data_IF_733369908154
#
_entry.id   IF_733369908154
#
_cell.length_a   1.000
_cell.length_b   1.000
_cell.length_c   1.000
_cell.angle_alpha   90.00
_cell.angle_beta   90.00
_cell.angle_gamma   90.00
#
_symmetry.space_group_name_H-M   'P 1'
#
loop_
_entity.id
_entity.type
_entity.pdbx_description
1 polymer ?
#
# COMPACT_ATOMS: atom_id res chain seq x y z
N UNK A 1 -23.23 6.72 -3.80
CA UNK A 1 -23.88 8.12 -4.65
C UNK A 1 -22.27 8.05 -5.53
N UNK A 2 -21.73 8.82 -6.85
CA UNK A 2 -21.06 9.15 -7.15
C UNK A 2 -20.58 10.51 -6.29
N UNK A 3 -19.30 10.97 -6.40
CA UNK A 3 -18.75 12.13 -5.71
C UNK A 3 -19.00 13.36 -6.66
N UNK A 4 -19.52 14.81 -6.10
CA UNK A 4 -19.76 15.53 -7.23
C UNK A 4 -18.10 15.76 -7.60
N UNK A 5 -17.87 16.89 -8.64
CA UNK A 5 -16.78 16.93 -8.93
C UNK A 5 -15.48 17.88 -7.80
N UNK A 6 -16.37 18.65 -7.38
CA UNK A 6 -15.69 19.61 -6.82
C UNK A 6 -15.25 18.51 -5.00
N UNK A 7 -16.04 17.85 -4.62
CA UNK A 7 -15.63 16.94 -3.51
C UNK A 7 -14.36 16.13 -4.26
N UNK A 8 -15.04 15.44 -5.43
CA UNK A 8 -13.49 14.52 -5.93
C UNK A 8 -12.11 15.61 -5.81
N UNK A 9 -12.41 17.13 -6.48
CA UNK A 9 -11.27 17.51 -6.47
C UNK A 9 -10.50 17.78 -5.55
N UNK A 10 -11.40 17.83 -3.83
CA UNK A 10 -11.13 18.23 -2.84
C UNK A 10 -10.08 17.01 -2.32
N UNK A 11 -11.05 15.27 -2.40
CA UNK A 11 -10.33 14.77 -2.14
C UNK A 11 -8.85 14.42 -3.15
N UNK A 12 -8.88 14.42 -4.31
CA UNK A 12 -7.90 14.50 -5.04
C UNK A 12 -6.66 15.31 -4.60
N UNK A 13 -6.90 16.61 -3.78
CA UNK A 13 -5.69 16.91 -3.23
C UNK A 13 -5.26 17.07 -1.65
N UNK A 14 -6.08 16.47 -1.02
CA UNK A 14 -5.67 15.39 0.20
C UNK A 14 -5.04 14.07 -0.09
N UNK A 15 -4.88 13.38 -1.33
CA UNK A 15 -4.35 12.63 -1.54
C UNK A 15 -2.72 12.69 -1.80
N UNK A 16 -2.88 14.03 -3.00
CA UNK A 16 -1.72 14.38 -3.30
C UNK A 16 -0.72 14.65 -1.99
N UNK A 17 -1.63 15.29 -0.78
CA UNK A 17 -0.16 15.67 0.46
C UNK A 17 -0.19 14.60 1.54
N UNK A 18 -1.53 13.62 1.18
CA UNK A 18 -0.86 12.36 1.52
C UNK A 18 0.18 11.61 1.31
N UNK A 19 0.38 11.53 -0.24
CA UNK A 19 1.11 10.65 -1.34
C UNK A 19 2.66 11.40 -0.94
N UNK A 20 3.18 12.63 -0.36
CA UNK A 20 4.05 13.44 0.18
C UNK A 20 4.94 13.03 1.03
N UNK A 21 3.82 12.10 2.21
CA UNK A 21 5.36 11.99 3.50
C UNK A 21 5.45 10.50 3.47
N UNK A 22 5.32 9.62 2.33
CA UNK A 22 6.06 8.08 2.41
C UNK A 22 7.07 7.60 2.79
N UNK A 23 7.20 6.42 3.61
CA UNK A 23 8.47 5.99 4.18
C UNK A 23 8.75 4.68 3.24
N UNK A 24 10.04 4.81 2.60
CA UNK A 24 10.64 3.40 1.93
C UNK A 24 10.60 2.46 2.59
N UNK A 25 10.17 1.38 2.93
CA UNK A 25 9.97 0.36 3.46
C UNK A 25 10.58 -0.95 3.02
N UNK A 26 11.41 -0.87 1.30
CA UNK A 26 12.10 -1.67 0.79
C UNK A 26 12.31 -1.44 -0.69
N UNK A 27 13.57 -1.52 -1.52
CA UNK A 27 14.03 -1.14 -2.27
C UNK A 27 15.14 -2.33 -3.14
N UNK A 28 14.88 -2.72 -3.77
CA UNK A 28 15.80 -4.30 -4.24
C UNK A 28 15.22 -4.74 -5.22
N UNK A 29 15.82 -6.07 -5.45
CA UNK A 29 15.48 -7.22 -5.80
C UNK A 29 14.58 -8.16 -4.94
N UNK A 30 13.28 -8.56 -5.99
CA UNK A 30 12.18 -9.23 -5.83
C UNK A 30 12.12 -10.62 -6.31
N UNK A 31 12.10 -12.24 -5.19
CA UNK A 31 12.09 -13.09 -5.41
C UNK A 31 10.99 -13.36 -6.12
N UNK A 32 11.02 -13.60 -7.31
CA UNK A 32 9.69 -13.45 -8.53
C UNK A 32 9.96 -14.89 -9.45
N UNK A 33 9.26 -15.24 -9.57
CA UNK A 33 9.24 -16.81 -10.63
C UNK A 33 9.52 -16.72 -11.85
N UNK A 34 9.16 -15.02 -12.36
CA UNK A 34 9.23 -14.95 -13.42
C UNK A 34 11.12 -14.23 -13.97
N UNK A 35 11.67 -14.47 -12.20
CA UNK A 35 13.58 -13.98 -12.43
C UNK A 35 14.33 -14.89 -13.53
N UNK A 36 15.03 -14.53 -14.05
CA UNK A 36 16.34 -15.58 -15.21
C UNK A 36 17.48 -14.61 -14.64
N UNK A 37 18.64 -15.77 -15.24
CA UNK A 37 19.84 -15.34 -15.22
C UNK A 37 20.39 -13.93 -15.72
N UNK A 38 19.47 -13.15 -16.74
CA UNK A 38 19.79 -12.09 -17.26
C UNK A 38 18.75 -10.66 -17.06
N UNK A 39 17.84 -11.22 -16.20
CA UNK A 39 16.43 -10.32 -16.01
C UNK A 39 15.52 -10.72 -14.88
N UNK A 40 15.67 -9.48 -13.99
CA UNK A 40 14.98 -9.45 -12.69
C UNK A 40 13.82 -8.66 -12.22
N UNK A 41 13.36 -8.64 -11.33
CA UNK A 41 12.65 -7.57 -10.87
C UNK A 41 12.78 -7.01 -10.25
N UNK A 42 12.92 -5.86 -9.45
CA UNK A 42 13.25 -4.81 -8.46
C UNK A 42 11.56 -4.08 -7.97
N UNK A 43 11.58 -3.97 -6.88
CA UNK A 43 10.75 -3.14 -6.56
C UNK A 43 10.95 -1.64 -5.26
N UNK A 44 9.93 -0.97 -5.15
CA UNK A 44 10.08 0.02 -4.07
C UNK A 44 8.75 -0.16 -3.31
N UNK A 45 8.85 -0.56 -2.29
CA UNK A 45 7.79 -0.94 -1.40
C UNK A 45 7.54 0.68 -0.52
N UNK A 46 6.91 1.86 -0.38
CA UNK A 46 7.00 2.22 0.54
C UNK A 46 5.06 2.50 1.24
N UNK A 47 5.29 2.67 2.19
CA UNK A 47 3.82 3.26 3.17
C UNK A 47 4.06 4.14 3.66
N UNK A 48 2.60 4.24 3.12
CA UNK A 48 1.82 6.23 3.10
C UNK A 48 0.97 5.72 4.27
N UNK A 49 1.08 6.59 5.82
CA UNK A 49 0.32 6.16 6.51
C UNK A 49 -0.15 7.29 7.28
N UNK A 50 -2.12 7.19 7.46
CA UNK A 50 -2.95 8.08 8.23
C UNK A 50 -2.87 7.81 9.72
N UNK A 51 -1.75 8.79 10.41
CA UNK A 51 -1.83 8.27 12.06
C UNK A 51 -3.03 8.47 12.34
N UNK A 52 -4.26 9.57 12.33
CA UNK A 52 -5.32 10.34 12.02
C UNK A 52 -6.57 9.46 11.68
N UNK A 53 -6.65 8.63 10.56
CA UNK A 53 -7.16 8.30 9.94
C UNK A 53 -7.94 9.30 8.86
N UNK A 54 -8.23 10.78 8.85
CA UNK A 54 -8.50 11.98 8.09
C UNK A 54 -8.76 11.66 6.97
N UNK A 55 -7.94 11.09 6.32
CA UNK A 55 -7.91 11.01 5.01
C UNK A 55 -8.60 9.79 4.40
N UNK A 56 -8.09 8.38 4.64
CA UNK A 56 -8.37 7.27 4.57
C UNK A 56 -9.84 6.76 4.91
N UNK A 57 -10.28 6.86 5.81
CA UNK A 57 -11.35 6.51 6.30
C UNK A 57 -12.53 7.01 6.00
N UNK A 58 -12.50 8.12 5.03
CA UNK A 58 -13.32 9.07 4.00
C UNK A 58 -13.29 8.40 2.73
N UNK A 59 -12.60 7.17 2.95
CA UNK A 59 -12.50 6.64 1.51
C UNK A 59 -13.15 5.47 1.18
N UNK A 60 -13.96 5.38 -0.16
CA UNK A 60 -14.94 4.56 -0.41
C UNK A 60 -14.12 3.63 -1.42
N UNK A 61 -13.57 2.14 -1.02
CA UNK A 61 -12.92 1.53 -2.25
C UNK A 61 -13.30 0.87 -3.09
N UNK A 62 -12.94 0.79 -4.43
CA UNK A 62 -13.36 0.02 -5.34
C UNK A 62 -12.23 -0.49 -5.88
N UNK A 63 -12.28 -1.77 -6.73
CA UNK A 63 -11.44 -2.32 -6.92
C UNK A 63 -11.66 -2.17 -8.57
N UNK A 64 -9.94 -2.12 -8.82
CA UNK A 64 -10.28 -1.58 -10.35
C UNK A 64 -10.17 -2.90 -11.18
N UNK A 65 -10.12 -2.58 -12.58
CA UNK A 65 -9.82 -4.25 -13.41
C UNK A 65 -9.29 -5.27 -13.67
N UNK A 66 -8.18 -5.00 -13.04
CA UNK A 66 -7.13 -5.83 -12.93
C UNK A 66 -7.13 -6.28 -11.56
N UNK A 67 -7.99 -5.97 -10.29
CA UNK A 67 -8.40 -6.93 -9.06
C UNK A 67 -10.07 -7.11 -9.11
N UNK A 68 -10.04 -8.42 -8.16
CA UNK A 68 -11.28 -9.13 -7.90
C UNK A 68 -11.96 -8.29 -7.17
N UNK A 69 -11.43 -8.17 -5.92
CA UNK A 69 -12.33 -7.54 -4.76
C UNK A 69 -11.13 -6.42 -4.13
N UNK A 70 -11.27 -5.39 -3.24
CA UNK A 70 -10.58 -4.90 -2.19
C UNK A 70 -11.22 -4.46 -1.31
N UNK A 71 -10.14 -4.33 -0.28
CA UNK A 71 -10.54 -3.97 1.26
C UNK A 71 -9.90 -3.31 2.18
N UNK A 72 -10.05 -2.83 2.93
CA UNK A 72 -8.99 -2.96 4.42
C UNK A 72 -8.96 -4.19 4.92
N UNK A 73 -7.68 -5.19 5.25
CA UNK A 73 -7.41 -5.75 6.14
C UNK A 73 -6.85 -5.48 7.64
N UNK A 74 -6.61 -5.92 8.67
CA UNK A 74 -5.93 -5.47 10.07
C UNK A 74 -4.47 -6.81 9.77
N UNK A 75 -3.54 -6.00 10.08
CA UNK A 75 -2.49 -6.76 10.27
C UNK A 75 -2.05 -7.97 10.81
N UNK A 76 -1.85 -9.10 9.82
CA UNK A 76 -1.96 -10.39 10.84
C UNK A 76 -0.80 -11.51 9.97
N UNK A 77 0.29 -11.59 10.75
CA UNK A 77 1.80 -12.34 10.67
C UNK A 77 1.03 -14.16 9.92
N UNK A 78 -0.06 -14.19 9.67
CA UNK A 78 -0.62 -15.40 9.13
C UNK A 78 -1.07 -15.11 7.38
N UNK A 79 -1.01 -14.29 7.44
CA UNK A 79 -1.84 -13.69 6.36
C UNK A 79 -1.42 -14.15 5.34
N UNK A 80 -1.57 -15.16 4.15
CA UNK A 80 -1.14 -15.27 3.24
C UNK A 80 -0.86 -14.65 1.85
N UNK A 81 0.01 -13.38 1.58
CA UNK A 81 0.19 -12.17 0.66
C UNK A 81 1.47 -13.11 -0.31
N UNK A 82 0.91 -12.25 -1.57
CA UNK A 82 1.49 -12.57 -3.22
C UNK A 82 3.32 -12.01 -2.59
N UNK A 83 4.19 -12.99 -3.16
CA UNK A 83 5.58 -12.87 -3.14
C UNK A 83 5.87 -12.06 -1.77
N UNK A 84 6.86 -11.03 -1.95
CA UNK A 84 7.81 -10.32 -0.59
C UNK A 84 6.27 -9.68 0.01
N UNK A 85 5.29 -9.91 -0.37
CA UNK A 85 4.15 -9.13 0.35
C UNK A 85 4.28 -8.98 2.01
N UNK A 86 4.33 -10.16 2.53
CA UNK A 86 4.13 -10.64 3.83
C UNK A 86 5.96 -9.63 4.50
N UNK A 87 6.97 -9.46 3.64
CA UNK A 87 7.97 -9.23 4.36
C UNK A 87 8.13 -7.48 4.65
N UNK A 88 7.24 -7.09 3.81
CA UNK A 88 6.92 -5.57 3.74
C UNK A 88 6.21 -5.13 4.58
N UNK A 89 5.32 -5.86 5.09
CA UNK A 89 4.21 -5.19 6.10
C UNK A 89 5.03 -5.75 7.45
N UNK A 90 5.87 -6.92 7.71
CA UNK A 90 6.10 -7.11 9.03
C UNK A 90 7.31 -5.87 9.22
N UNK A 91 8.47 -5.46 8.44
CA UNK A 91 9.01 -4.06 8.16
C UNK A 91 8.03 -3.58 8.83
N UNK A 92 7.24 -2.72 8.17
CA UNK A 92 6.37 -1.41 8.27
C UNK A 92 5.74 -1.60 9.56
N UNK A 93 5.45 -3.06 10.31
CA UNK A 93 5.15 -2.59 11.90
C UNK A 93 6.29 -2.68 12.73
N UNK A 94 7.54 -3.58 12.30
CA UNK A 94 8.81 -3.41 13.18
C UNK A 94 9.10 -1.69 13.21
N UNK A 95 9.20 -1.06 12.00
CA UNK A 95 9.45 0.40 11.65
C UNK A 95 8.36 1.54 12.80
N UNK A 96 7.09 1.19 12.73
CA UNK A 96 6.03 2.15 13.21
C UNK A 96 5.69 1.83 15.00
N UNK A 97 6.25 0.56 15.16
CA UNK A 97 5.65 -0.18 16.58
C UNK A 97 6.37 -1.27 17.34
N UNK A 98 7.70 -1.14 16.85
CA UNK A 98 8.98 -2.07 17.39
C UNK A 98 8.49 -3.54 17.34
N UNK A 99 7.71 -4.07 16.76
CA UNK A 99 7.24 -5.50 17.01
C UNK A 99 6.79 -5.94 15.68
N UNK A 100 6.27 -7.41 15.58
CA UNK A 100 5.47 -8.27 15.02
C UNK A 100 5.65 -9.32 15.40
#
# INVERSE_FOLDING_TARGET
>A
MELSRSELDKMNDKLKLFFTHGQTIFKGYVNDPRNTDNAWIETVAVNFHDDQGAILNSLSLEAGDDARNVRWMDIDREAKLYANHSDFIETTVKNKFGHW
#
